data_IF_990293305086
#
_entry.id   IF_990293305086
#
_cell.length_a   1.000
_cell.length_b   1.000
_cell.length_c   1.000
_cell.angle_alpha   90.00
_cell.angle_beta   90.00
_cell.angle_gamma   90.00
#
_symmetry.space_group_name_H-M   'P 1'
#
loop_
_entity.id
_entity.type
_entity.pdbx_description
1 polymer ?
#
# COMPACT_ATOMS: atom_id res chain seq x y z
N UNK A 1 -13.64 -4.70 13.50
CA UNK A 1 -13.19 -3.47 14.79
C UNK A 1 -11.97 -2.79 14.43
N UNK A 2 -11.66 -2.19 13.72
CA UNK A 2 -10.17 -1.36 13.66
C UNK A 2 -9.23 -1.83 14.72
N UNK A 3 -8.69 -2.88 15.35
CA UNK A 3 -7.19 -3.31 16.27
C UNK A 3 -6.76 -1.98 16.25
N UNK A 4 -5.98 -1.99 15.03
CA UNK A 4 -4.95 -0.48 15.09
C UNK A 4 -5.53 0.71 15.49
N UNK A 5 -6.86 1.16 14.95
CA UNK A 5 -7.07 2.51 16.17
C UNK A 5 -7.47 2.21 17.34
N UNK A 6 -7.73 1.54 17.69
CA UNK A 6 -7.90 0.58 19.61
C UNK A 6 -6.59 0.89 19.82
N UNK A 7 -5.14 0.59 19.72
CA UNK A 7 -3.97 0.46 19.91
C UNK A 7 -3.25 1.75 19.66
N UNK A 8 -3.62 2.80 19.03
CA UNK A 8 -3.30 4.02 18.34
C UNK A 8 -3.52 4.90 19.35
N UNK A 9 -5.16 4.80 19.68
CA UNK A 9 -6.14 5.58 21.26
C UNK A 9 -5.07 5.13 22.36
N UNK A 10 -4.63 3.79 22.69
CA UNK A 10 -4.62 3.09 24.35
C UNK A 10 -2.85 3.79 24.08
N UNK A 11 -2.33 4.43 23.05
CA UNK A 11 -0.69 4.93 23.01
C UNK A 11 -0.93 6.09 23.20
N UNK A 12 -1.73 7.08 21.92
CA UNK A 12 -2.04 8.21 22.37
C UNK A 12 -2.18 8.94 24.00
N UNK A 13 -2.83 8.03 24.39
CA UNK A 13 -3.23 8.37 25.78
C UNK A 13 -2.95 7.63 27.02
N UNK A 14 -1.18 6.55 26.53
CA UNK A 14 -0.33 6.57 27.48
C UNK A 14 1.05 7.68 27.37
N UNK A 15 1.46 8.13 26.15
CA UNK A 15 2.16 9.19 25.93
C UNK A 15 1.69 10.63 26.74
N UNK A 16 0.03 10.95 26.42
CA UNK A 16 -0.12 11.92 27.18
C UNK A 16 0.05 12.26 28.43
N UNK A 17 -0.27 11.31 29.00
CA UNK A 17 0.30 10.84 30.87
C UNK A 17 1.27 11.08 31.29
N UNK A 18 2.22 10.34 30.03
CA UNK A 18 3.44 10.11 30.62
C UNK A 18 4.32 11.87 30.37
N UNK A 19 3.83 12.81 29.50
CA UNK A 19 4.44 14.19 28.93
C UNK A 19 5.59 13.64 27.94
N UNK A 20 5.27 12.55 27.08
CA UNK A 20 6.69 12.12 26.19
C UNK A 20 6.04 12.69 25.11
N UNK A 21 7.29 13.24 24.19
CA UNK A 21 6.47 13.78 22.87
C UNK A 21 6.78 12.64 22.11
N UNK A 22 6.12 11.85 21.38
CA UNK A 22 6.02 10.73 20.58
C UNK A 22 6.40 11.42 19.18
N UNK A 23 7.84 11.11 19.11
CA UNK A 23 8.33 11.18 18.06
C UNK A 23 8.60 10.35 17.01
N UNK A 24 7.67 9.41 17.19
CA UNK A 24 7.56 8.47 16.63
C UNK A 24 7.03 8.74 14.77
N UNK A 25 8.16 8.14 13.85
CA UNK A 25 7.42 8.86 12.86
C UNK A 25 6.64 7.86 12.59
N UNK A 26 5.48 8.34 12.24
CA UNK A 26 3.95 7.32 11.88
C UNK A 26 3.70 6.72 10.66
N UNK A 27 4.89 7.04 9.42
CA UNK A 27 5.24 6.27 8.35
C UNK A 27 5.87 5.08 8.58
N UNK A 28 7.03 5.13 9.51
CA UNK A 28 7.64 3.93 10.23
C UNK A 28 6.39 2.95 10.80
N UNK A 29 5.30 3.14 10.98
CA UNK A 29 4.71 2.43 12.16
C UNK A 29 3.38 2.14 11.16
N UNK A 30 2.59 2.85 10.08
CA UNK A 30 1.99 2.29 9.27
C UNK A 30 2.97 1.30 8.08
N UNK A 31 4.71 1.02 7.90
CA UNK A 31 5.16 0.36 7.07
C UNK A 31 5.34 -0.92 7.92
N UNK A 32 5.82 -0.78 9.15
CA UNK A 32 5.52 -2.05 9.79
C UNK A 32 4.30 -3.08 10.20
N UNK A 33 3.38 -2.44 9.87
CA UNK A 33 2.21 -3.04 10.13
C UNK A 33 1.65 -3.62 8.30
N UNK A 34 2.48 -2.73 7.67
CA UNK A 34 2.06 -3.70 6.27
C UNK A 34 3.00 -4.40 5.79
N UNK A 35 4.38 -4.51 6.24
CA UNK A 35 5.24 -5.80 6.38
C UNK A 35 4.83 -6.72 7.41
N UNK A 36 4.13 -6.65 8.35
CA UNK A 36 3.22 -8.14 9.23
C UNK A 36 2.21 -8.42 8.61
N UNK A 37 1.81 -6.76 7.74
CA UNK A 37 0.38 -7.78 6.91
C UNK A 37 0.33 -8.82 5.69
N UNK A 38 1.72 -8.63 5.37
CA UNK A 38 2.30 -9.00 3.84
C UNK A 38 2.96 -10.38 4.29
N UNK A 39 3.19 -10.50 5.42
CA UNK A 39 3.88 -11.44 6.69
C UNK A 39 2.83 -12.54 6.45
N UNK A 40 1.83 -12.05 7.35
CA UNK A 40 0.89 -12.85 7.39
C UNK A 40 -0.04 -13.29 6.22
N UNK A 41 0.07 -12.53 5.15
CA UNK A 41 -0.63 -13.11 4.17
C UNK A 41 0.38 -14.15 3.01
N UNK A 42 1.43 -13.89 3.19
CA UNK A 42 2.51 -15.12 3.04
C UNK A 42 2.39 -16.64 3.56
N UNK A 43 2.16 -16.41 4.67
CA UNK A 43 1.98 -17.56 5.75
C UNK A 43 0.39 -18.04 5.41
N UNK A 44 -0.25 -17.44 5.22
CA UNK A 44 -1.75 -17.82 4.75
C UNK A 44 -1.91 -18.28 3.70
N UNK A 45 -1.06 -18.03 2.69
CA UNK A 45 -0.67 -18.21 1.37
C UNK A 45 0.23 -19.87 1.25
N UNK A 46 0.88 -19.80 2.24
CA UNK A 46 1.38 -21.36 2.17
C UNK A 46 0.59 -21.80 3.25
N UNK A 47 -0.16 -21.51 3.90
CA UNK A 47 -1.31 -22.68 4.53
C UNK A 47 -2.58 -23.21 3.50
N UNK A 48 -3.12 -22.07 1.97
CA UNK A 48 -4.17 -22.84 1.44
C UNK A 48 -3.25 -23.56 -0.02
N UNK A 49 -1.79 -23.63 0.07
CA UNK A 49 -1.20 -24.69 -0.75
C UNK A 49 -1.00 -26.06 0.01
N UNK A 50 -1.13 -25.93 1.47
CA UNK A 50 -1.01 -27.08 2.17
C UNK A 50 -2.72 -27.86 2.01
N UNK A 51 -3.52 -26.71 1.89
CA UNK A 51 -4.72 -27.59 1.50
C UNK A 51 -4.98 -28.21 0.47
N UNK A 52 -4.19 -27.72 -0.65
CA UNK A 52 -4.83 -28.16 -1.86
C UNK A 52 -3.83 -29.95 -2.25
N UNK A 53 -2.85 -29.96 -0.77
CA UNK A 53 -2.61 -31.72 -0.81
C UNK A 53 -3.58 -32.15 0.04
N UNK A 54 -5.07 -31.99 0.85
CA UNK A 54 -5.53 -33.21 1.46
C UNK A 54 -6.42 -33.36 0.61
N UNK A 55 -6.02 -34.78 0.09
CA UNK A 55 -7.05 -35.60 -0.35
C UNK A 55 -8.26 -35.59 -0.25
N UNK A 56 -8.83 -35.82 -2.12
CA UNK A 56 -10.00 -35.93 -2.09
C UNK A 56 -10.39 -37.28 -2.48
N UNK A 57 -9.82 -38.33 -2.16
CA UNK A 57 -9.92 -39.81 -2.43
C UNK A 57 -10.27 -40.63 -1.43
N UNK A 58 -11.45 -39.99 -0.35
CA UNK A 58 -11.99 -41.19 0.30
C UNK A 58 -13.25 -40.63 1.19
N UNK A 59 -13.91 -40.67 0.99
CA UNK A 59 -14.81 -42.21 1.71
C UNK A 59 -16.46 -41.77 1.84
N UNK A 60 -17.46 -41.70 1.13
CA UNK A 60 -18.71 -42.01 1.81
C UNK A 60 -19.40 -41.28 3.82
N UNK A 61 -20.18 -40.60 3.64
CA UNK A 61 -21.83 -40.97 4.24
C UNK A 61 -22.61 -39.75 4.07
N UNK A 62 -23.74 -39.79 3.33
CA UNK A 62 -25.07 -39.39 3.56
C UNK A 62 -26.13 -38.29 3.82
N UNK A 63 -26.39 -37.87 2.78
CA UNK A 63 -27.72 -36.85 3.08
C UNK A 63 -27.53 -35.73 3.59
N UNK A 64 -27.97 -34.71 2.57
CA UNK A 64 -28.61 -33.25 2.63
C UNK A 64 -28.59 -32.87 1.99
N UNK A 65 -30.09 -33.13 1.36
CA UNK A 65 -30.76 -32.53 -0.20
C UNK A 65 -30.84 -31.39 -0.29
N UNK A 66 -30.08 -30.07 -0.60
CA UNK A 66 -30.36 -28.96 -0.92
C UNK A 66 -30.34 -28.82 -2.66
N UNK A 67 -31.14 -28.55 -3.49
CA UNK A 67 -31.53 -28.26 -4.64
C UNK A 67 -30.49 -27.13 -5.12
N UNK A 68 -29.90 -27.97 -6.13
CA UNK A 68 -28.61 -27.29 -6.64
C UNK A 68 -29.84 -26.68 -8.10
N UNK A 69 -30.10 -25.54 -8.18
CA UNK A 69 -30.88 -24.85 -9.47
C UNK A 69 -29.25 -24.68 -10.23
N UNK A 70 -29.96 -25.24 -11.54
CA UNK A 70 -28.48 -24.98 -13.00
C UNK A 70 -27.68 -25.38 -13.25
N UNK A 71 -27.67 -27.05 -13.15
CA UNK A 71 -27.74 -28.04 -13.93
C UNK A 71 -28.33 -28.03 -15.30
N UNK A 72 -27.93 -26.80 -15.82
CA UNK A 72 -28.21 -26.70 -17.56
C UNK A 72 -27.07 -25.81 -18.79
N UNK A 73 -26.31 -26.74 -18.80
CA UNK A 73 -25.37 -26.97 -20.30
C UNK A 73 -23.83 -27.82 -19.61
N UNK A 74 -24.26 -28.95 -19.77
CA UNK A 74 -23.30 -29.63 -20.03
C UNK A 74 -21.91 -29.97 -20.93
N UNK A 75 -20.83 -29.49 -20.38
CA UNK A 75 -19.51 -29.40 -20.52
C UNK A 75 -18.39 -29.54 -19.84
N UNK A 76 -17.90 -30.73 -19.18
CA UNK A 76 -17.28 -30.61 -18.24
C UNK A 76 -15.78 -30.91 -19.36
N UNK A 77 -15.59 -30.97 -20.42
CA UNK A 77 -14.38 -30.15 -20.52
C UNK A 77 -13.92 -28.68 -20.37
N UNK A 78 -12.53 -28.93 -19.31
CA UNK A 78 -12.46 -27.57 -19.33
C UNK A 78 -11.50 -27.29 -20.54
N UNK A 79 -12.06 -26.14 -21.34
CA UNK A 79 -11.58 -26.01 -22.37
C UNK A 79 -9.99 -26.23 -22.95
N UNK A 80 -8.88 -26.44 -23.22
CA UNK A 80 -7.51 -26.85 -23.45
C UNK A 80 -7.27 -25.04 -23.38
N UNK A 81 -8.23 -24.46 -24.17
CA UNK A 81 -8.05 -22.81 -24.29
C UNK A 81 -7.82 -22.13 -22.55
N UNK A 82 -9.00 -22.28 -22.24
CA UNK A 82 -9.31 -22.11 -20.56
C UNK A 82 -7.98 -22.18 -19.72
N UNK A 83 -7.38 -23.26 -19.57
CA UNK A 83 -6.18 -23.79 -19.08
C UNK A 83 -5.02 -22.89 -19.70
N UNK A 84 -4.84 -22.97 -20.40
CA UNK A 84 -3.60 -21.90 -21.37
C UNK A 84 -4.06 -20.65 -21.02
N UNK A 85 -5.17 -19.83 -21.02
CA UNK A 85 -5.21 -18.64 -20.44
C UNK A 85 -5.31 -18.21 -18.54
N UNK A 86 -5.55 -19.44 -18.35
CA UNK A 86 -5.03 -19.36 -16.58
C UNK A 86 -4.04 -19.80 -16.43
N UNK A 87 -2.79 -20.52 -17.13
CA UNK A 87 -1.59 -20.49 -16.99
C UNK A 87 -0.94 -19.33 -17.13
N UNK A 88 -1.18 -18.67 -18.80
CA UNK A 88 -0.66 -17.03 -19.05
C UNK A 88 -0.89 -15.93 -18.12
N UNK A 89 -2.31 -15.99 -17.02
CA UNK A 89 -2.82 -15.00 -16.56
C UNK A 89 -1.88 -15.29 -15.23
N UNK A 90 -1.23 -16.48 -14.41
CA UNK A 90 -0.11 -17.12 -13.95
C UNK A 90 0.68 -16.36 -13.71
N UNK A 91 1.53 -16.65 -14.88
CA UNK A 91 2.85 -16.29 -15.64
C UNK A 91 3.18 -14.43 -15.21
N UNK A 92 2.21 -13.97 -15.91
CA UNK A 92 1.73 -12.76 -15.66
C UNK A 92 1.49 -12.29 -14.79
N UNK A 93 0.64 -12.45 -13.60
CA UNK A 93 1.01 -12.91 -12.49
C UNK A 93 2.00 -12.25 -12.04
N UNK A 94 2.89 -13.44 -11.82
CA UNK A 94 4.45 -13.99 -10.92
C UNK A 94 5.39 -12.92 -11.65
N UNK A 95 5.21 -12.37 -13.05
CA UNK A 95 5.88 -11.33 -13.52
C UNK A 95 5.96 -10.02 -12.73
N UNK A 96 4.44 -9.73 -12.52
CA UNK A 96 4.25 -8.98 -11.69
C UNK A 96 4.49 -8.38 -10.79
N UNK A 97 4.77 -9.61 -9.57
CA UNK A 97 5.11 -9.47 -8.20
C UNK A 97 6.52 -9.69 -8.56
N UNK A 98 7.32 -10.30 -9.18
CA UNK A 98 8.91 -10.16 -9.56
C UNK A 98 9.40 -8.83 -9.67
N UNK A 99 8.75 -7.72 -10.27
CA UNK A 99 8.85 -7.00 -11.04
C UNK A 99 8.57 -5.73 -10.25
N UNK A 100 7.50 -6.21 -9.01
CA UNK A 100 7.40 -4.99 -7.86
C UNK A 100 7.88 -5.29 -6.84
N UNK A 101 8.38 -6.45 -6.34
CA UNK A 101 9.51 -6.88 -5.65
C UNK A 101 11.17 -5.74 -5.89
N UNK A 102 11.31 -5.76 -7.12
CA UNK A 102 12.34 -5.36 -7.63
C UNK A 102 12.34 -3.50 -7.48
N UNK A 103 11.16 -2.98 -8.15
CA UNK A 103 10.70 -1.94 -7.40
C UNK A 103 10.70 -0.97 -6.12
N UNK A 104 10.00 -1.85 -5.45
CA UNK A 104 10.60 -1.38 -3.43
C UNK A 104 12.10 -1.92 -3.48
N UNK A 105 12.61 -2.78 -3.55
CA UNK A 105 14.15 -2.73 -3.48
C UNK A 105 14.90 -1.76 -3.80
N UNK A 106 14.72 -1.01 -5.34
CA UNK A 106 15.40 -0.06 -5.84
C UNK A 106 14.96 1.56 -4.79
N UNK A 107 13.54 1.06 -4.34
CA UNK A 107 12.77 1.99 -3.27
C UNK A 107 13.49 2.14 -2.45
N UNK A 108 13.64 1.07 -1.91
CA UNK A 108 14.57 1.17 -0.14
C UNK A 108 16.06 1.47 -0.82
N UNK A 109 16.61 1.32 -1.87
CA UNK A 109 18.25 1.57 -1.63
C UNK A 109 18.13 3.46 -1.90
N UNK A 110 17.40 3.55 -2.87
CA UNK A 110 17.42 5.72 -3.01
C UNK A 110 16.92 6.10 -1.41
N UNK A 111 15.96 5.31 -0.59
CA UNK A 111 15.80 5.94 0.32
C UNK A 111 17.24 5.68 1.33
N UNK A 112 17.51 5.01 1.89
CA UNK A 112 19.05 5.03 2.28
C UNK A 112 20.26 5.90 1.66
N UNK A 113 20.54 5.77 0.40
CA UNK A 113 21.61 6.64 -0.18
C UNK A 113 20.72 8.22 -0.15
N UNK A 114 19.15 8.40 -0.05
CA UNK A 114 19.37 10.03 0.20
C UNK A 114 19.24 10.02 2.06
N UNK A 115 18.94 9.20 3.22
CA UNK A 115 19.17 9.32 4.58
C UNK A 115 21.07 9.55 4.62
N UNK A 116 21.81 8.80 3.76
CA UNK A 116 22.95 9.52 4.00
C UNK A 116 23.37 10.61 3.54
N UNK A 117 22.84 10.76 2.46
CA UNK A 117 23.55 11.94 1.73
C UNK A 117 22.64 13.06 2.27
N UNK A 118 21.52 13.05 3.12
CA UNK A 118 21.24 13.85 4.15
C UNK A 118 22.11 14.13 5.47
N UNK A 119 22.87 13.22 5.98
CA UNK A 119 23.94 13.11 7.04
C UNK A 119 24.82 13.70 6.38
N UNK A 120 25.41 13.56 5.25
CA UNK A 120 26.66 13.77 4.69
C UNK A 120 26.66 15.61 4.95
N UNK A 121 25.39 15.70 4.21
CA UNK A 121 25.25 17.07 3.71
C UNK A 121 24.79 17.88 5.37
N UNK A 122 24.36 17.48 6.29
CA UNK A 122 24.66 18.41 7.73
C UNK A 122 25.68 18.13 8.37
N UNK A 123 26.52 17.24 8.34
CA UNK A 123 28.59 17.43 8.66
C UNK A 123 29.24 17.92 7.88
N UNK A 124 29.03 18.36 6.70
CA UNK A 124 29.13 19.24 5.99
C UNK A 124 29.06 21.04 6.26
N UNK A 125 27.97 20.80 6.35
CA UNK A 125 27.35 21.99 7.15
C UNK A 125 28.02 22.37 8.12
N UNK A 126 28.02 21.39 9.06
CA UNK A 126 28.60 21.80 10.62
C UNK A 126 30.14 21.69 10.70
N UNK A 127 30.82 21.39 9.64
CA UNK A 127 32.46 21.61 9.59
C UNK A 127 32.62 22.72 8.88
N UNK A 128 31.55 23.33 7.76
CA UNK A 128 31.56 24.71 7.61
C UNK A 128 31.49 25.83 8.64
N UNK A 129 30.69 25.71 9.21
CA UNK A 129 30.06 26.58 10.63
C UNK A 129 31.64 26.47 11.32
N UNK A 130 31.83 25.66 11.41
CA UNK A 130 33.47 25.43 12.24
C UNK A 130 34.58 26.22 11.90
N UNK A 131 34.62 26.12 10.47
CA UNK A 131 35.63 26.81 9.72
C UNK A 131 35.66 27.83 9.45
N UNK A 132 33.92 28.69 9.23
CA UNK A 132 33.63 29.85 8.88
C UNK A 132 34.33 30.41 10.49
N UNK A 133 33.93 30.04 11.89
CA UNK A 133 34.24 30.52 13.06
C UNK A 133 35.46 30.42 13.43
N UNK A 134 36.50 29.70 12.80
CA UNK A 134 38.48 29.22 12.69
C UNK A 134 38.85 30.97 12.11
N UNK A 135 37.86 30.81 10.67
CA UNK A 135 38.30 31.87 9.91
C UNK A 135 38.07 33.65 10.50
N UNK A 136 37.20 34.18 10.59
CA UNK A 136 36.72 34.76 11.37
C UNK A 136 37.39 35.35 12.41
N UNK A 137 37.97 34.20 13.79
CA UNK A 137 39.02 34.06 14.31
C UNK A 137 40.69 34.53 14.18
N UNK A 138 40.64 33.92 12.75
CA UNK A 138 42.07 34.38 12.31
C UNK A 138 41.85 34.81 11.07
N UNK A 139 41.57 36.48 11.35
CA UNK A 139 41.18 37.70 10.07
C UNK A 139 42.82 37.90 9.68
N UNK A 140 43.02 37.53 8.30
CA UNK A 140 43.94 38.12 7.87
C UNK A 140 45.11 37.06 7.17
N UNK A 141 44.57 35.33 6.54
CA UNK A 141 45.35 34.80 5.63
C UNK A 141 44.59 34.62 4.40
N UNK A 142 45.29 34.87 3.41
CA UNK A 142 44.63 34.70 1.85
C UNK A 142 44.24 33.42 1.77
N UNK A 143 45.04 32.11 2.26
CA UNK A 143 45.02 31.10 1.90
C UNK A 143 44.10 30.40 2.16
N UNK A 144 43.57 30.77 3.51
CA UNK A 144 42.38 29.99 3.95
C UNK A 144 40.76 30.73 3.16
N UNK A 145 40.80 31.27 2.36
CA UNK A 145 39.31 32.06 1.79
C UNK A 145 39.45 31.45 0.30
N UNK A 146 39.98 30.95 -0.11
CA UNK A 146 40.49 29.80 -1.37
C UNK A 146 39.68 28.27 -1.11
N UNK A 147 40.03 27.55 0.49
CA UNK A 147 39.41 26.56 1.06
C UNK A 147 38.18 26.73 0.60
N UNK A 148 38.08 27.91 1.39
CA UNK A 148 36.23 28.40 1.85
C UNK A 148 35.62 28.27 0.59
N UNK A 149 35.84 28.74 -0.42
CA UNK A 149 35.51 29.27 -1.74
C UNK A 149 35.39 27.58 -2.32
N UNK A 150 36.14 26.71 -2.41
CA UNK A 150 35.98 25.17 -2.90
C UNK A 150 34.87 24.40 -1.76
N UNK A 151 35.10 24.59 -0.47
CA UNK A 151 33.94 24.30 0.74
C UNK A 151 32.36 24.62 -0.27
N UNK A 152 32.14 25.58 -0.14
CA UNK A 152 31.20 27.02 -0.56
C UNK A 152 30.73 26.10 -2.05
N UNK A 153 31.94 25.93 -3.06
CA UNK A 153 31.62 25.27 -4.07
C UNK A 153 30.70 23.78 -3.92
N UNK A 154 31.55 22.82 -2.91
CA UNK A 154 31.53 21.52 -2.91
C UNK A 154 30.40 21.13 -2.32
N UNK A 155 29.17 22.28 -1.16
CA UNK A 155 28.47 22.11 -0.16
C UNK A 155 27.13 22.88 -1.49
N UNK A 156 27.70 23.37 -2.54
CA UNK A 156 26.24 23.71 -3.38
C UNK A 156 26.35 22.37 -4.45
N UNK A 157 27.23 21.96 -5.20
CA UNK A 157 27.02 20.33 -5.42
C UNK A 157 26.46 19.45 -4.98
N UNK A 158 26.60 19.52 -3.76
CA UNK A 158 25.92 18.13 -3.20
C UNK A 158 24.51 18.68 -2.79
N UNK A 159 24.46 19.56 -2.53
CA UNK A 159 22.83 20.31 -2.79
C UNK A 159 21.87 20.52 -3.92
N UNK A 160 22.75 20.27 -5.12
CA UNK A 160 22.11 20.22 -6.69
C UNK A 160 21.53 19.05 -7.15
N UNK A 161 22.71 17.73 -6.18
CA UNK A 161 22.67 16.77 -6.21
C UNK A 161 22.00 15.73 -5.48
N UNK A 162 21.56 16.15 -4.51
CA UNK A 162 19.88 16.02 -3.42
C UNK A 162 18.55 16.61 -3.95
N UNK A 163 18.79 17.67 -4.46
CA UNK A 163 17.52 18.45 -5.24
C UNK A 163 17.22 17.33 -6.21
N UNK A 164 18.37 17.27 -7.64
CA UNK A 164 18.23 16.14 -8.26
C UNK A 164 17.09 14.39 -7.72
N UNK A 165 17.60 14.11 -7.02
CA UNK A 165 17.61 12.64 -6.53
C UNK A 165 16.11 12.98 -5.93
N UNK A 166 15.32 13.85 -4.94
CA UNK A 166 14.20 14.39 -4.26
C UNK A 166 13.39 14.60 -5.37
N UNK A 167 13.75 14.99 -7.16
CA UNK A 167 12.67 15.41 -7.96
C UNK A 167 12.88 13.72 -8.73
N UNK A 168 14.00 12.82 -9.06
CA UNK A 168 13.91 11.28 -9.43
C UNK A 168 13.03 10.68 -8.23
N UNK A 169 12.71 10.71 -6.86
CA UNK A 169 11.96 10.13 -6.12
C UNK A 169 10.14 10.71 -6.50
N UNK A 170 10.15 11.60 -6.68
CA UNK A 170 8.64 12.27 -6.61
C UNK A 170 8.31 11.53 -8.07
N UNK A 171 9.32 11.67 -9.37
CA UNK A 171 8.69 11.04 -10.63
C UNK A 171 8.48 9.51 -10.28
N UNK A 172 9.42 8.81 -9.56
CA UNK A 172 9.24 7.62 -9.54
C UNK A 172 7.95 6.86 -8.96
N UNK A 173 7.66 7.76 -7.97
CA UNK A 173 6.63 7.58 -7.12
C UNK A 173 5.11 7.97 -7.90
N UNK A 174 5.24 9.12 -8.72
CA UNK A 174 4.27 9.34 -9.61
C UNK A 174 4.18 8.31 -10.93
N UNK A 175 5.03 7.61 -11.18
CA UNK A 175 4.79 6.68 -12.36
C UNK A 175 4.56 5.56 -11.67
N UNK A 176 4.77 5.34 -10.71
CA UNK A 176 4.16 3.71 -9.31
C UNK A 176 2.74 4.16 -9.57
N UNK A 177 2.13 5.57 -9.01
CA UNK A 177 1.27 5.57 -9.05
C UNK A 177 0.28 5.65 -10.34
N UNK A 178 0.68 6.06 -11.19
CA UNK A 178 0.26 6.26 -12.63
C UNK A 178 -0.53 4.66 -12.84
N UNK A 179 0.90 3.82 -12.94
CA UNK A 179 1.09 2.39 -13.48
C UNK A 179 0.20 1.55 -12.67
N UNK A 180 -0.14 1.90 -11.44
CA UNK A 180 -1.46 1.12 -10.40
C UNK A 180 -2.55 1.54 -10.92
N UNK A 181 -2.53 2.63 -11.27
CA UNK A 181 -4.28 3.28 -11.51
C UNK A 181 -4.48 2.61 -13.01
N UNK A 182 -3.60 2.44 -13.70
CA UNK A 182 -3.69 2.13 -15.33
C UNK A 182 -3.85 0.45 -15.84
N UNK A 183 -3.22 -0.50 -14.32
CA UNK A 183 -3.37 -1.48 -14.36
C UNK A 183 -4.50 -2.64 -14.33
N UNK A 184 -4.84 -3.13 -15.54
CA UNK A 184 -5.66 -3.73 -15.80
C UNK A 184 -6.34 -4.61 -14.32
N UNK A 185 -6.86 -4.91 -13.35
CA UNK A 185 -6.99 -5.30 -12.26
C UNK A 185 -7.83 -4.26 -11.64
N UNK A 186 -6.72 -2.95 -11.49
CA UNK A 186 -7.27 -2.21 -10.82
C UNK A 186 -8.43 -1.45 -11.64
N UNK A 187 -8.08 -1.17 -12.62
CA UNK A 187 -9.53 -0.59 -13.71
C UNK A 187 -10.77 -2.17 -13.33
N UNK A 188 -10.28 -2.94 -13.57
CA UNK A 188 -11.65 -4.27 -13.49
C UNK A 188 -12.17 -4.13 -11.87
N UNK A 189 -11.05 -4.00 -10.92
CA UNK A 189 -11.95 -3.88 -9.85
C UNK A 189 -12.57 -2.68 -9.33
N UNK A 190 -12.35 -1.29 -10.05
CA UNK A 190 -12.95 -0.07 -10.11
C UNK A 190 -14.11 -0.21 -10.52
N UNK A 191 -14.27 -0.89 -11.82
CA UNK A 191 -15.72 -1.50 -12.52
C UNK A 191 -16.50 -1.89 -12.09
N UNK A 192 -16.28 -3.52 -11.45
CA UNK A 192 -16.85 -4.67 -10.53
C UNK A 192 -17.72 -3.70 -9.36
N UNK A 193 -16.70 -2.68 -8.67
CA UNK A 193 -17.45 -1.72 -7.12
C UNK A 193 -18.07 -0.27 -7.80
N UNK A 194 -17.91 -0.18 -9.22
CA UNK A 194 -19.01 1.00 -9.56
C UNK A 194 -20.46 0.13 -9.74
N UNK A 195 -20.02 -0.96 -10.74
CA UNK A 195 -21.65 -2.46 -10.81
C UNK A 195 -22.40 -2.77 -9.19
N UNK A 196 -21.46 -2.69 -8.82
CA UNK A 196 -22.02 -3.62 -7.27
C UNK A 196 -22.36 -2.40 -6.51
N UNK A 197 -22.01 -0.80 -6.47
CA UNK A 197 -22.93 0.37 -5.72
C UNK A 197 -24.03 0.58 -6.54
N UNK A 198 -24.12 0.34 -8.07
CA UNK A 198 -25.44 0.40 -8.98
C UNK A 198 -26.75 -0.44 -8.27
N UNK A 199 -25.97 -1.95 -8.01
CA UNK A 199 -26.93 -3.14 -7.71
C UNK A 199 -27.77 -2.53 -6.08
N UNK A 200 -26.41 -2.18 -5.28
CA UNK A 200 -26.91 -1.91 -3.81
C UNK A 200 -28.20 -0.61 -4.09
N UNK A 201 -27.59 0.67 -4.92
CA UNK A 201 -28.95 1.67 -4.69
C UNK A 201 -29.81 1.22 -5.72
N UNK A 202 -30.20 0.34 -6.29
CA UNK A 202 -30.79 0.02 -7.08
C UNK A 202 -32.08 -0.69 -6.06
N UNK A 203 -31.62 -1.55 -5.09
CA UNK A 203 -31.91 -2.28 -4.26
C UNK A 203 -32.58 -1.80 -3.19
N UNK A 204 -31.67 -0.72 -2.59
CA UNK A 204 -32.37 0.18 -1.98
C UNK A 204 -33.55 0.80 -2.22
N UNK A 205 -33.47 1.20 -3.68
CA UNK A 205 -34.80 1.89 -4.07
C UNK A 205 -36.02 1.08 -4.24
N UNK A 206 -35.84 -0.12 -4.33
CA UNK A 206 -36.89 -1.24 -4.42
C UNK A 206 -37.37 -1.74 -2.82
N UNK A 207 -36.54 -1.85 -1.90
CA UNK A 207 -36.65 -1.73 -0.38
C UNK A 207 -37.40 -0.69 0.10
N UNK A 208 -37.22 0.37 -0.01
CA UNK A 208 -38.17 1.86 -0.19
C UNK A 208 -39.77 1.61 -0.21
N UNK A 209 -39.64 1.48 -1.70
CA UNK A 209 -40.86 1.24 -2.49
C UNK A 209 -41.37 -0.03 -1.54
N UNK A 210 -41.00 -0.60 -1.22
CA UNK A 210 -42.15 -1.63 -0.53
C UNK A 210 -42.20 -1.09 1.33
N UNK A 211 -41.47 -0.51 1.60
CA UNK A 211 -41.72 0.31 2.84
C UNK A 211 -42.68 0.84 2.75
N UNK A 212 -42.77 1.83 1.75
CA UNK A 212 -43.68 2.66 1.54
C UNK A 212 -45.26 2.25 1.53
N UNK A 213 -45.66 0.96 0.68
CA UNK A 213 -46.32 0.28 0.42
C UNK A 213 -47.15 -0.42 2.45
N UNK A 214 -46.00 -0.64 2.49
CA UNK A 214 -46.38 -1.33 3.87
C UNK A 214 -46.82 -0.52 4.99
N UNK A 215 -46.71 0.76 4.82
CA UNK A 215 -47.65 2.29 5.54
C UNK A 215 -49.12 2.18 5.45
N UNK A 216 -48.80 2.33 4.19
CA UNK A 216 -49.91 3.21 3.38
C UNK A 216 -51.30 1.94 3.35
N UNK A 217 -50.64 0.30 3.96
CA UNK A 217 -51.85 -0.64 3.99
C UNK A 217 -52.40 -0.07 5.07
N UNK A 218 -51.40 0.22 6.31
CA UNK A 218 -52.02 -0.01 7.49
C UNK A 218 -52.77 1.24 8.22
N UNK A 219 -52.98 2.15 7.42
CA UNK A 219 -53.39 3.43 7.28
C UNK A 219 -54.53 3.52 7.23
N UNK A 220 -55.42 2.55 6.16
CA UNK A 220 -56.26 2.26 4.88
C UNK A 220 -57.44 1.24 6.31
N UNK A 221 -56.65 0.58 6.96
CA UNK A 221 -57.43 -0.79 7.27
C UNK A 221 -57.91 -0.20 9.03
N UNK A 222 -57.54 1.32 9.44
CA UNK A 222 -57.74 1.39 11.12
C UNK A 222 -59.35 2.18 10.63
N UNK A 223 -60.22 2.34 9.76
CA UNK A 223 -61.44 3.06 9.74
C UNK A 223 -62.40 2.64 9.69
N UNK A 224 -62.82 1.48 11.05
CA UNK A 224 -64.22 1.31 11.14
C UNK A 224 -64.61 1.00 12.55
#
# INVERSE_FOLDING_TARGET
ANLSGVVFAQLCTAAQQQAVQLSSDTALAEDQHRVQEVAALGEAASATAALKKLDLTSGAAKRGHLPVLGAAHGASGHSPTALHELQEARDQNQQLIDRQQQMQQQLSELLKERSAMGEELDKVKGNFKILKKKFKEIEGEPAGRAQMEEIEKSLNDTKALLSAKDAALADLQADQQRRLSESAPVKQLKSMLQKKNEEIKSLRQRLKKHEDVDQDAEQDSGGH
#
